data_IF_384607501785
#
_entry.id   IF_384607501785
#
_cell.length_a   1.000
_cell.length_b   1.000
_cell.length_c   1.000
_cell.angle_alpha   90.00
_cell.angle_beta   90.00
_cell.angle_gamma   90.00
#
_symmetry.space_group_name_H-M   'P 1'
#
loop_
_entity.id
_entity.type
_entity.pdbx_description
1 polymer ?
#
# COMPACT_ATOMS: atom_id res chain seq x y z
N UNK A 1 -27.08 -6.88 6.96
CA UNK A 1 -26.11 -5.92 6.35
C UNK A 1 -25.65 -5.88 5.28
N UNK A 2 -25.55 -5.17 4.14
CA UNK A 2 -24.84 -4.95 3.08
C UNK A 2 -23.75 -3.31 2.77
N UNK A 3 -22.82 -4.15 3.49
CA UNK A 3 -21.37 -3.27 3.75
C UNK A 3 -21.53 -2.65 2.20
N UNK A 4 -21.65 -1.06 2.60
CA UNK A 4 -21.23 -0.75 1.15
C UNK A 4 -19.85 -0.68 0.52
N UNK A 5 -19.13 -0.84 -0.38
CA UNK A 5 -17.57 -0.88 -0.40
C UNK A 5 -17.19 0.36 -0.17
N UNK A 6 -16.67 0.43 0.62
CA UNK A 6 -16.12 1.86 0.72
C UNK A 6 -14.41 1.72 -0.08
N UNK A 7 -15.41 3.03 -1.02
CA UNK A 7 -14.88 3.55 -2.34
C UNK A 7 -13.57 4.35 -1.54
N UNK A 8 -12.16 4.21 -1.76
CA UNK A 8 -11.21 4.87 -1.86
C UNK A 8 -10.60 5.29 -2.38
N UNK A 9 -10.93 6.36 -3.14
CA UNK A 9 -10.14 6.53 -4.56
C UNK A 9 -9.07 7.37 -4.48
N UNK A 10 -8.30 7.68 -3.36
CA UNK A 10 -7.16 8.77 -2.80
C UNK A 10 -5.78 8.56 -2.77
N UNK A 11 -5.53 6.96 -2.78
CA UNK A 11 -3.73 6.93 -2.28
C UNK A 11 -3.58 6.88 -3.87
N UNK A 12 -2.85 8.35 -3.64
CA UNK A 12 -1.95 9.03 -5.08
C UNK A 12 -0.57 8.35 -4.88
N UNK A 13 0.10 7.84 -5.64
CA UNK A 13 1.54 7.12 -5.21
C UNK A 13 2.31 7.68 -6.47
N UNK A 14 3.44 7.91 -6.17
CA UNK A 14 4.76 8.00 -7.13
C UNK A 14 4.95 7.15 -7.93
N UNK A 15 5.57 7.20 -8.94
CA UNK A 15 6.00 5.37 -9.59
C UNK A 15 7.43 6.37 -10.18
N UNK A 16 8.23 5.18 -10.55
CA UNK A 16 9.20 5.51 -10.75
C UNK A 16 9.86 4.46 -11.88
N UNK A 17 10.41 4.72 -12.84
CA UNK A 17 11.81 3.99 -13.66
C UNK A 17 12.07 2.81 -13.22
N UNK A 18 12.23 1.66 -13.35
CA UNK A 18 12.59 0.26 -12.53
C UNK A 18 12.30 0.66 -11.45
N UNK A 19 10.82 0.77 -11.29
CA UNK A 19 9.78 0.01 -9.75
C UNK A 19 8.72 -0.27 -10.48
N UNK A 20 8.30 -1.18 -10.42
CA UNK A 20 6.64 -2.11 -10.66
C UNK A 20 5.27 -0.89 -10.77
N UNK A 21 5.11 -0.41 -11.33
CA UNK A 21 4.05 0.32 -11.19
C UNK A 21 2.39 -0.01 -10.35
N UNK A 22 2.10 0.62 -10.38
CA UNK A 22 0.76 0.16 -9.93
C UNK A 22 -0.58 0.38 -11.05
N UNK A 23 -0.58 -1.22 -10.90
CA UNK A 23 -2.15 -1.53 -12.02
C UNK A 23 -3.55 -2.06 -11.36
N UNK A 24 -4.44 -1.93 -12.31
CA UNK A 24 -5.54 -2.97 -11.49
C UNK A 24 -5.78 -3.88 -10.91
N UNK A 25 -4.82 -5.29 -10.86
CA UNK A 25 -4.51 -6.26 -10.15
C UNK A 25 -3.79 -5.50 -8.85
N UNK A 26 -3.26 -4.74 -8.81
CA UNK A 26 -2.49 -4.38 -7.69
C UNK A 26 -3.42 -3.28 -7.06
N UNK A 27 -4.73 -2.88 -7.40
CA UNK A 27 -5.62 -2.18 -6.59
C UNK A 27 -6.72 -3.32 -6.04
N UNK A 28 -6.79 -4.15 -6.91
CA UNK A 28 -7.34 -5.22 -6.31
C UNK A 28 -7.14 -6.17 -5.47
N UNK A 29 -6.09 -6.39 -5.01
CA UNK A 29 -5.17 -7.07 -4.13
C UNK A 29 -5.15 -6.31 -2.83
N UNK A 30 -5.17 -4.69 -3.10
CA UNK A 30 -4.88 -4.17 -1.68
C UNK A 30 -6.67 -3.85 -1.18
N UNK A 31 -7.31 -3.90 -2.03
CA UNK A 31 -9.03 -3.88 -1.50
C UNK A 31 -8.96 -5.23 -0.86
N UNK A 32 -8.90 -6.33 -1.29
CA UNK A 32 -8.94 -7.94 -0.58
C UNK A 32 -8.16 -8.01 0.18
N UNK A 33 -6.97 -7.82 0.30
CA UNK A 33 -6.29 -7.32 2.03
C UNK A 33 -6.67 -6.74 2.94
N UNK A 34 -7.63 -5.31 2.49
CA UNK A 34 -7.88 -5.10 3.64
C UNK A 34 -9.29 -5.49 3.94
N UNK A 35 -10.15 -6.62 3.29
CA UNK A 35 -11.55 -6.95 4.25
C UNK A 35 -11.18 -7.67 5.19
N UNK A 36 -10.53 -7.50 5.96
CA UNK A 36 -10.40 -8.16 7.82
C UNK A 36 -11.04 -6.95 8.99
N UNK A 37 -12.04 -6.82 9.44
CA UNK A 37 -12.38 -5.77 10.31
C UNK A 37 -11.47 -5.87 11.72
N UNK A 38 -10.55 -6.42 11.75
CA UNK A 38 -9.47 -6.20 12.86
C UNK A 38 -7.71 -6.07 12.10
N UNK A 39 -7.40 -4.95 12.03
CA UNK A 39 -6.16 -4.31 11.62
C UNK A 39 -5.52 -4.72 12.77
N UNK A 40 -4.31 -5.40 12.28
CA UNK A 40 -3.14 -5.95 13.20
C UNK A 40 -1.54 -5.62 12.38
N UNK A 41 -0.84 -6.49 12.34
CA UNK A 41 0.66 -6.36 11.74
C UNK A 41 0.39 -6.81 10.13
N UNK A 42 0.39 -6.27 8.88
CA UNK A 42 1.33 -7.11 8.03
C UNK A 42 2.30 -6.89 7.02
N UNK A 43 2.58 -7.87 5.91
CA UNK A 43 3.97 -7.27 5.48
C UNK A 43 3.58 -7.40 3.93
N UNK A 44 4.16 -6.01 3.98
CA UNK A 44 4.14 -6.08 2.23
C UNK A 44 5.07 -6.41 1.57
N UNK A 45 5.19 -8.08 0.89
CA UNK A 45 6.83 -8.97 0.63
C UNK A 45 6.82 -7.89 -1.14
N UNK A 46 8.02 -7.02 -1.49
CA UNK A 46 7.76 -6.94 -2.85
C UNK A 46 6.85 -5.42 -2.76
N UNK A 47 6.98 -4.33 -2.11
CA UNK A 47 6.40 -3.10 -2.15
C UNK A 47 6.65 -2.71 -3.56
N UNK A 48 7.29 -2.20 -4.08
CA UNK A 48 7.52 -1.16 -5.35
C UNK A 48 7.36 -0.32 -4.85
N UNK A 49 6.50 0.58 -5.28
CA UNK A 49 5.48 1.93 -5.00
C UNK A 49 5.46 1.67 -3.71
N UNK A 50 4.85 0.59 -2.88
CA UNK A 50 4.34 1.10 -1.46
C UNK A 50 2.95 1.06 -1.66
N UNK A 51 1.89 0.93 -2.68
CA UNK A 51 0.99 0.89 -3.02
C UNK A 51 -0.37 0.08 -1.98
N UNK A 52 0.22 -1.18 -1.62
CA UNK A 52 -0.52 -2.27 -1.37
C UNK A 52 -0.40 -1.95 0.59
N UNK A 53 0.96 -1.94 0.88
CA UNK A 53 0.92 -1.49 1.99
C UNK A 53 0.57 -0.06 2.91
N UNK A 54 0.40 0.65 2.04
CA UNK A 54 0.17 2.05 2.28
C UNK A 54 -1.18 2.32 2.13
N UNK A 55 -2.20 1.54 1.52
CA UNK A 55 -3.15 1.47 1.33
C UNK A 55 -3.97 0.68 2.59
N UNK A 56 -3.41 -0.29 3.17
CA UNK A 56 -3.54 -0.97 4.58
C UNK A 56 -2.95 -0.11 5.79
N UNK A 57 -1.73 0.58 5.54
CA UNK A 57 -1.35 1.42 6.59
C UNK A 57 -2.96 2.71 7.37
N UNK A 58 -3.26 3.38 5.87
CA UNK A 58 -4.43 4.40 5.81
C UNK A 58 -5.79 3.59 6.58
N UNK A 59 -5.68 1.84 6.90
CA UNK A 59 -6.47 1.33 7.62
C UNK A 59 -6.68 1.08 9.17
N UNK A 60 -5.16 1.67 9.29
CA UNK A 60 -5.28 0.91 10.93
C UNK A 60 -3.74 -0.29 11.06
N UNK A 61 -3.80 -0.70 9.86
CA UNK A 61 -2.46 -1.62 9.63
C UNK A 61 -1.06 -1.47 10.48
N UNK A 62 -0.68 -1.92 10.95
CA UNK A 62 0.92 -1.51 11.31
C UNK A 62 1.64 -2.46 10.33
N UNK A 63 2.51 -1.86 8.91
CA UNK A 63 2.94 -2.79 7.83
C UNK A 63 4.42 -2.51 7.86
N UNK A 64 4.96 -3.53 8.01
CA UNK A 64 6.72 -3.88 7.01
C UNK A 64 6.48 -3.34 6.12
N UNK A 65 6.80 -2.45 5.04
CA UNK A 65 7.46 -3.01 3.42
C UNK A 65 8.58 -3.29 3.59
N UNK A 66 8.89 -4.45 2.66
CA UNK A 66 9.89 -4.65 2.43
C UNK A 66 10.22 -4.84 0.56
N UNK A 67 11.59 -4.70 -0.05
CA UNK A 67 11.77 -4.77 -1.49
C UNK A 67 13.16 -5.10 -1.37
N UNK A 68 13.60 -5.96 -2.00
CA UNK A 68 14.98 -6.54 -2.64
C UNK A 68 15.60 -5.20 -3.64
N UNK A 69 14.89 -4.43 -3.74
CA UNK A 69 15.06 -3.29 -4.95
C UNK A 69 15.48 -1.75 -3.68
N UNK A 70 16.52 -1.36 -3.67
CA UNK A 70 16.49 -0.24 -2.53
C UNK A 70 16.07 1.20 -3.27
N UNK A 71 16.03 0.70 -4.64
CA UNK A 71 15.08 2.34 -5.24
C UNK A 71 13.69 2.22 -5.09
N UNK A 72 13.29 1.09 -4.48
CA UNK A 72 12.06 0.86 -4.34
C UNK A 72 11.70 1.00 -2.78
N UNK A 73 13.22 1.10 -2.05
CA UNK A 73 12.40 1.12 -0.86
C UNK A 73 12.45 2.45 -0.66
N UNK A 74 13.51 3.32 -1.39
CA UNK A 74 13.40 5.07 -1.03
C UNK A 74 11.87 5.15 -1.83
N UNK A 75 11.37 4.94 -2.97
CA UNK A 75 10.48 5.19 -3.63
C UNK A 75 9.12 4.95 -2.46
N UNK A 76 9.01 3.93 -1.42
CA UNK A 76 8.00 3.63 -0.48
C UNK A 76 8.14 4.61 0.41
N UNK A 77 9.04 4.98 1.11
CA UNK A 77 9.85 6.37 2.34
C UNK A 77 8.66 7.57 1.59
N UNK A 78 9.04 7.71 0.24
CA UNK A 78 8.66 8.94 -0.28
C UNK A 78 7.71 9.14 -0.41
N UNK A 79 6.77 7.55 -0.60
CA UNK A 79 5.13 7.94 -0.93
C UNK A 79 4.90 7.98 0.46
N UNK A 80 5.33 6.78 1.60
CA UNK A 80 4.28 7.25 2.79
C UNK A 80 4.66 8.49 3.36
N UNK A 81 5.80 9.23 3.17
CA UNK A 81 5.77 10.66 3.58
C UNK A 81 5.00 11.68 3.18
N UNK A 82 4.71 11.21 1.37
CA UNK A 82 3.55 12.44 0.93
C UNK A 82 2.28 11.94 1.12
N UNK A 83 1.93 10.18 1.99
CA UNK A 83 0.59 10.14 2.33
C UNK A 83 0.60 9.98 3.61
N UNK A 84 1.58 10.56 4.47
CA UNK A 84 1.14 10.66 6.13
C UNK A 84 1.27 9.75 6.61
N UNK A 85 1.67 8.42 6.06
CA UNK A 85 1.44 6.78 6.67
C UNK A 85 3.48 6.73 7.27
N UNK A 86 3.47 5.96 8.46
CA UNK A 86 4.21 5.38 9.12
C UNK A 86 4.88 4.18 8.22
N UNK A 87 5.94 3.89 7.72
CA UNK A 87 6.52 2.86 7.17
C UNK A 87 8.01 3.27 6.98
#
# INVERSE_FOLDING_TARGET
MIEQPLVYPDLVVEDAVGVCGVRDDTRALAEASAASDSPGRALDLGAGTGYVGLYLAQRGWDVDAVDVSPRAVELVKRNAARTGQPM
#
